data_IF_805937240137
#
_entry.id   IF_805937240137
#
_cell.length_a   1.000
_cell.length_b   1.000
_cell.length_c   1.000
_cell.angle_alpha   90.00
_cell.angle_beta   90.00
_cell.angle_gamma   90.00
#
_symmetry.space_group_name_H-M   'P 1'
#
loop_
_entity.id
_entity.type
_entity.pdbx_description
1 polymer ?
#
# COMPACT_ATOMS: atom_id res chain seq x y z
N UNK A 1 1.29 24.91 -3.65
CA UNK A 1 0.89 23.84 -3.22
C UNK A 1 -0.07 22.61 -2.51
N UNK A 2 -0.54 22.30 -3.25
CA UNK A 2 -1.77 21.68 -2.17
C UNK A 2 -1.65 21.01 -1.51
N UNK A 3 -2.43 21.58 -0.33
CA UNK A 3 -2.63 21.16 1.34
C UNK A 3 -2.53 19.72 0.92
N UNK A 4 -2.03 18.72 1.92
CA UNK A 4 -2.24 17.39 2.17
C UNK A 4 -3.50 16.82 2.27
N UNK A 5 -4.55 17.77 3.24
CA UNK A 5 -5.48 17.54 3.70
C UNK A 5 -6.64 18.02 2.37
N UNK A 6 -6.49 18.41 1.12
CA UNK A 6 -6.92 18.99 0.23
C UNK A 6 -7.16 17.91 -0.96
N UNK A 7 -5.97 17.26 -1.12
CA UNK A 7 -5.59 16.09 -1.98
C UNK A 7 -6.52 14.98 -1.97
N UNK A 8 -6.73 14.25 -3.67
CA UNK A 8 -6.92 12.93 -3.07
C UNK A 8 -6.39 12.02 -2.70
N UNK A 9 -7.36 10.92 -2.32
CA UNK A 9 -6.08 9.54 -1.73
C UNK A 9 -5.00 9.06 -2.51
N UNK A 10 -5.07 9.10 -4.04
CA UNK A 10 -3.85 9.10 -4.83
C UNK A 10 -2.98 9.90 -4.83
N UNK A 11 -3.37 11.07 -4.56
CA UNK A 11 -2.68 12.63 -4.79
C UNK A 11 -1.86 12.21 -3.35
N UNK A 12 -2.41 11.82 -2.30
CA UNK A 12 -1.82 11.70 -0.85
C UNK A 12 -0.81 10.65 -1.13
N UNK A 13 -1.27 9.61 -1.08
CA UNK A 13 -0.27 8.34 -1.72
C UNK A 13 1.25 8.63 -2.62
N UNK A 14 0.83 9.49 -3.42
CA UNK A 14 2.19 9.75 -3.97
C UNK A 14 3.19 10.60 -3.14
N UNK A 15 2.69 12.01 -3.26
CA UNK A 15 3.25 12.53 -1.92
C UNK A 15 3.67 11.82 -0.67
N UNK A 16 3.36 10.99 -0.49
CA UNK A 16 3.81 9.77 0.93
C UNK A 16 5.11 9.44 0.41
N UNK A 17 4.64 8.21 -1.22
CA UNK A 17 5.91 7.52 -1.94
C UNK A 17 7.09 8.17 -2.03
N UNK A 18 7.01 9.82 -2.71
CA UNK A 18 7.83 11.20 -2.79
C UNK A 18 9.05 11.15 -1.55
N UNK A 19 8.28 11.43 -0.42
CA UNK A 19 8.98 11.51 0.90
C UNK A 19 8.34 10.60 1.90
N UNK A 20 8.67 9.30 2.08
CA UNK A 20 8.73 8.52 2.75
C UNK A 20 8.97 8.70 4.06
N UNK A 21 10.38 8.50 4.32
CA UNK A 21 11.22 9.09 5.29
C UNK A 21 10.85 10.48 6.10
N UNK A 22 10.26 11.34 5.60
CA UNK A 22 9.88 12.88 5.97
C UNK A 22 8.23 11.99 7.34
N UNK A 23 7.53 10.46 6.90
CA UNK A 23 6.63 10.28 7.45
C UNK A 23 6.99 9.58 8.23
N UNK A 24 7.83 8.60 8.15
CA UNK A 24 8.15 7.31 9.04
C UNK A 24 9.61 7.36 9.06
N UNK A 25 10.39 8.53 9.13
CA UNK A 25 11.92 8.48 9.38
C UNK A 25 12.67 7.46 8.58
N UNK A 26 12.82 6.54 9.12
CA UNK A 26 13.53 5.26 8.11
C UNK A 26 12.37 4.64 7.62
N UNK A 27 12.67 4.58 6.04
CA UNK A 27 11.93 4.15 4.73
C UNK A 27 12.42 2.53 5.10
N UNK A 28 11.63 1.76 5.90
CA UNK A 28 11.58 0.08 5.69
C UNK A 28 9.73 -0.06 5.74
N UNK A 29 10.15 -1.10 5.25
CA UNK A 29 8.82 -2.26 4.98
C UNK A 29 7.74 -1.88 5.88
N UNK A 30 8.25 -2.14 7.21
CA UNK A 30 7.28 -2.55 8.74
C UNK A 30 7.22 -1.39 8.66
N UNK A 31 7.91 0.09 9.05
CA UNK A 31 7.46 1.18 9.36
C UNK A 31 6.60 2.07 8.43
N UNK A 32 6.39 1.50 7.20
CA UNK A 32 5.86 1.92 5.78
C UNK A 32 4.34 1.32 6.14
N UNK A 33 4.39 -0.27 6.53
CA UNK A 33 3.11 -0.60 7.05
C UNK A 33 2.69 -0.21 8.10
N UNK A 34 3.02 -0.22 9.29
CA UNK A 34 2.63 0.07 10.42
C UNK A 34 1.59 1.96 10.31
N UNK A 35 2.36 2.99 8.96
CA UNK A 35 1.92 3.80 8.52
C UNK A 35 0.58 3.85 7.89
N UNK A 36 0.49 3.09 6.67
CA UNK A 36 -0.67 2.30 6.02
C UNK A 36 -1.72 1.75 7.29
N UNK A 37 -1.35 0.77 7.97
CA UNK A 37 -2.46 0.47 8.91
C UNK A 37 -3.22 1.31 9.95
N UNK A 38 -2.45 2.85 10.52
CA UNK A 38 -3.02 3.66 11.55
C UNK A 38 -3.62 4.58 10.21
N UNK A 39 -3.32 4.73 8.60
CA UNK A 39 -4.19 5.48 8.19
C UNK A 39 -5.55 4.82 8.11
N UNK A 40 -5.52 3.77 7.44
CA UNK A 40 -6.27 2.66 7.36
C UNK A 40 -7.98 2.67 7.94
N UNK A 41 -6.96 2.19 9.49
CA UNK A 41 -7.91 2.36 10.76
C UNK A 41 -8.11 3.63 11.10
N UNK A 42 -8.06 4.62 10.88
CA UNK A 42 -7.70 6.32 10.92
C UNK A 42 -9.21 6.34 10.18
N UNK A 43 -9.44 6.18 9.01
CA UNK A 43 -10.36 6.33 7.70
C UNK A 43 -11.12 5.38 8.52
N UNK A 44 -11.59 4.15 8.75
CA UNK A 44 -12.36 3.39 8.64
C UNK A 44 -13.32 4.12 10.09
N UNK A 45 -12.93 4.22 10.56
CA UNK A 45 -13.14 5.03 12.35
C UNK A 45 -13.83 6.29 12.40
N UNK A 46 -13.65 6.96 11.12
CA UNK A 46 -14.34 8.48 10.75
C UNK A 46 -15.43 7.95 9.37
N UNK A 47 -15.72 6.85 9.05
CA UNK A 47 -16.33 6.35 7.52
C UNK A 47 -15.84 6.70 6.54
N UNK A 48 -14.70 6.53 6.41
CA UNK A 48 -13.90 6.25 4.92
C UNK A 48 -13.31 4.88 4.62
N UNK A 49 -13.14 4.82 3.37
CA UNK A 49 -13.07 3.19 3.10
C UNK A 49 -11.22 3.04 3.29
N UNK A 50 -10.42 3.72 3.40
CA UNK A 50 -9.05 3.83 3.45
C UNK A 50 -9.01 2.70 2.37
N UNK A 51 -7.81 2.22 3.18
CA UNK A 51 -7.31 0.47 1.86
C UNK A 51 -7.79 -0.45 2.05
N UNK A 52 -9.45 -0.88 2.97
CA UNK A 52 -10.67 -1.80 2.75
C UNK A 52 -10.62 -2.29 1.21
N UNK A 53 -10.52 -3.35 0.82
CA UNK A 53 -10.18 -4.01 -0.14
C UNK A 53 -9.18 -4.45 -1.04
N UNK A 54 -7.57 -3.94 -0.29
CA UNK A 54 -6.20 -3.92 -0.45
C UNK A 54 -5.79 -5.58 -0.56
N UNK A 55 -6.27 -6.11 0.61
CA UNK A 55 -5.51 -7.80 -0.18
C UNK A 55 -6.20 -8.57 -1.26
N UNK A 56 -8.00 -8.38 -0.84
CA UNK A 56 -8.14 -8.59 -2.17
C UNK A 56 -7.71 -8.42 -3.20
N UNK A 57 -7.67 -7.06 -3.44
CA UNK A 57 -7.34 -7.20 -5.00
C UNK A 57 -5.60 -7.52 -5.59
N UNK A 58 -5.08 -7.47 -4.23
CA UNK A 58 -3.62 -8.02 -4.44
C UNK A 58 -3.61 -9.52 -4.50
N UNK A 59 -4.53 -10.35 -3.71
CA UNK A 59 -5.28 -11.72 -4.02
C UNK A 59 -5.47 -11.90 -5.69
N UNK A 60 -6.30 -11.54 -6.29
CA UNK A 60 -7.11 -11.62 -7.50
C UNK A 60 -5.93 -11.31 -8.27
N UNK A 61 -5.27 -9.52 -8.16
CA UNK A 61 -4.27 -9.12 -9.61
C UNK A 61 -2.98 -10.05 -9.91
N UNK A 62 -2.22 -10.97 -8.62
CA UNK A 62 -0.80 -11.99 -8.43
C UNK A 62 -1.14 -12.85 -7.63
N UNK A 63 -2.53 -13.23 -8.25
CA UNK A 63 -2.31 -15.23 -7.39
C UNK A 63 -2.35 -15.39 -6.52
N UNK A 64 -2.67 -14.42 -5.36
CA UNK A 64 -1.70 -14.41 -4.38
C UNK A 64 -3.01 -16.22 -2.76
N UNK A 65 -2.68 -17.01 -3.02
CA UNK A 65 -3.99 -17.84 -2.21
C UNK A 65 -3.83 -17.75 -0.60
N UNK A 66 -4.89 -17.88 -0.10
CA UNK A 66 -5.10 -17.86 1.45
C UNK A 66 -4.75 -16.56 2.34
N UNK A 67 -5.76 -16.22 3.71
CA UNK A 67 -5.98 -15.42 4.30
C UNK A 67 -4.50 -15.07 4.47
N UNK A 68 -3.49 -14.52 4.10
CA UNK A 68 -2.49 -13.94 4.51
C UNK A 68 -2.83 -11.76 4.43
N UNK A 69 -2.19 -11.27 5.00
CA UNK A 69 -2.09 -10.05 5.78
C UNK A 69 -1.69 -8.80 4.39
N UNK A 70 -1.83 -8.20 4.14
CA UNK A 70 -1.21 -7.30 2.62
C UNK A 70 0.43 -7.33 2.70
N UNK A 71 0.78 -7.19 3.57
CA UNK A 71 2.66 -7.10 3.57
C UNK A 71 2.94 -8.12 3.49
N UNK A 72 2.60 -9.63 4.13
CA UNK A 72 3.19 -10.80 3.35
C UNK A 72 2.97 -11.24 1.99
N UNK A 73 1.43 -10.75 1.34
CA UNK A 73 1.10 -10.77 0.31
C UNK A 73 2.34 -10.06 -0.34
N UNK A 74 2.52 -8.76 -0.42
CA UNK A 74 3.64 -7.71 -1.15
C UNK A 74 5.47 -8.49 -0.94
N UNK A 75 5.54 -9.04 -0.04
CA UNK A 75 7.05 -10.25 0.11
C UNK A 75 7.03 -11.41 -0.80
N UNK A 76 6.13 -11.76 -0.95
CA UNK A 76 6.09 -13.08 -2.06
C UNK A 76 5.84 -12.31 -3.39
N UNK A 77 4.94 -11.27 -3.80
CA UNK A 77 5.19 -10.61 -4.90
C UNK A 77 6.73 -10.15 -5.68
N UNK A 78 6.87 -9.43 -4.58
CA UNK A 78 8.05 -8.55 -4.41
C UNK A 78 9.21 -9.46 -4.30
N UNK A 79 9.36 -10.48 -3.97
CA UNK A 79 10.67 -11.24 -3.75
C UNK A 79 10.22 -12.75 -3.56
N UNK A 80 10.04 -13.06 -5.08
CA UNK A 80 9.31 -14.52 -5.20
C UNK A 80 10.68 -15.52 -4.63
N UNK A 81 11.29 -15.59 -4.62
CA UNK A 81 12.46 -16.62 -4.71
C UNK A 81 13.42 -16.27 -3.34
N UNK A 82 12.97 -15.15 -2.83
CA UNK A 82 12.99 -15.22 -0.80
C UNK A 82 12.45 -16.21 -0.36
N UNK A 83 13.52 -17.36 0.77
CA UNK A 83 13.12 -18.18 1.69
C UNK A 83 11.80 -17.59 2.89
N UNK A 84 10.69 -17.80 2.89
CA UNK A 84 9.60 -17.63 3.88
C UNK A 84 10.18 -17.94 5.39
N UNK A 85 11.45 -17.07 5.85
CA UNK A 85 11.97 -17.04 7.29
C UNK A 85 11.94 -15.36 7.83
N UNK A 86 11.99 -15.42 9.14
CA UNK A 86 12.23 -14.78 9.92
C UNK A 86 13.28 -13.39 9.69
N UNK A 87 14.19 -13.48 8.64
CA UNK A 87 15.45 -13.08 7.95
C UNK A 87 14.98 -11.50 7.74
N UNK A 88 16.04 -10.47 8.32
CA UNK A 88 15.26 -9.37 7.93
C UNK A 88 15.56 -8.90 6.64
N UNK A 89 14.79 -8.06 5.97
CA UNK A 89 14.99 -7.94 4.84
C UNK A 89 16.62 -6.67 4.50
N UNK A 90 17.64 -6.62 3.55
CA UNK A 90 18.59 -6.27 3.35
C UNK A 90 17.91 -4.65 2.78
N UNK A 91 18.60 -3.39 2.75
CA UNK A 91 18.12 -2.38 2.50
C UNK A 91 18.04 -2.54 0.40
N UNK A 92 18.66 -3.17 -0.02
CA UNK A 92 18.20 -3.25 -1.36
C UNK A 92 17.10 -3.74 -1.83
N UNK A 93 16.41 -5.01 -0.98
CA UNK A 93 14.89 -5.34 -0.27
C UNK A 93 14.44 -4.84 -0.26
N UNK A 94 14.27 -3.93 0.97
CA UNK A 94 13.75 -2.97 1.39
C UNK A 94 13.06 -1.31 0.12
N UNK A 95 13.98 -1.41 -0.51
CA UNK A 95 14.18 -0.09 -1.52
C UNK A 95 13.35 -1.29 -2.85
N UNK A 96 13.39 -2.33 -3.42
CA UNK A 96 12.42 -3.29 -4.46
C UNK A 96 10.96 -3.87 -3.39
N UNK A 97 10.97 -3.86 -2.53
CA UNK A 97 9.22 -3.92 -2.00
C UNK A 97 8.46 -2.76 -1.82
N UNK A 98 9.75 -1.60 -1.49
CA UNK A 98 8.57 -0.59 -1.11
C UNK A 98 8.15 0.01 -2.96
N UNK A 99 9.26 -0.05 -3.33
CA UNK A 99 8.69 0.60 -4.85
C UNK A 99 7.62 -0.23 -5.40
N UNK A 100 7.64 -1.57 -4.83
CA UNK A 100 6.38 -2.48 -5.42
C UNK A 100 5.07 -1.88 -4.91
N UNK A 101 5.14 -1.86 -3.66
CA UNK A 101 4.27 -1.31 -2.66
C UNK A 101 3.36 0.42 -3.00
N UNK A 102 4.84 1.08 -3.52
CA UNK A 102 3.67 2.10 -4.07
C UNK A 102 3.09 2.19 -5.22
N UNK A 103 3.58 0.97 -6.43
CA UNK A 103 3.11 1.18 -7.63
C UNK A 103 1.83 0.54 -7.42
N UNK A 104 1.42 -0.78 -6.38
CA UNK A 104 0.09 -1.65 -6.24
C UNK A 104 -0.67 -0.65 -5.58
N UNK A 105 0.07 0.44 -4.69
CA UNK A 105 -1.28 1.22 -4.03
C UNK A 105 -2.01 1.86 -5.25
N UNK A 106 -1.00 2.32 -6.20
CA UNK A 106 -1.10 3.51 -7.07
C UNK A 106 -2.07 3.07 -7.95
N UNK A 107 -1.83 1.64 -8.73
CA UNK A 107 -2.86 0.67 -9.43
C UNK A 107 -4.37 1.01 -8.93
N UNK A 108 -4.22 -0.20 -7.04
CA UNK A 108 -5.69 -0.06 -6.70
C UNK A 108 -6.51 1.71 -6.53
N UNK A 109 -5.44 2.42 -6.30
CA UNK A 109 -6.47 3.36 -6.42
C UNK A 109 -6.84 4.29 -7.74
N UNK A 110 -6.49 4.09 -8.38
CA UNK A 110 -6.61 3.70 -9.92
C UNK A 110 -7.89 3.67 -10.30
N UNK A 111 -7.74 2.59 -10.13
CA UNK A 111 -8.68 1.44 -10.49
C UNK A 111 -10.32 1.77 -10.11
N UNK A 112 -9.89 1.88 -8.17
CA UNK A 112 -11.19 2.56 -7.73
C UNK A 112 -11.72 3.61 -7.60
N UNK A 113 -11.02 4.96 -8.11
CA UNK A 113 -11.40 6.01 -8.70
C UNK A 113 -12.15 6.21 -9.99
N UNK A 114 -11.66 5.47 -10.62
CA UNK A 114 -12.40 4.70 -11.64
C UNK A 114 -14.09 4.55 -12.08
N UNK A 115 -14.20 3.17 -10.95
CA UNK A 115 -15.11 2.61 -10.47
C UNK A 115 -15.90 3.57 -9.86
N UNK A 116 -16.07 4.59 -9.36
CA UNK A 116 -16.29 5.59 -8.59
C UNK A 116 -17.11 6.34 -9.45
N UNK A 117 -16.19 6.69 -10.25
CA UNK A 117 -16.22 7.66 -11.87
C UNK A 117 -17.48 7.25 -12.84
N UNK A 118 -17.51 5.80 -12.76
CA UNK A 118 -18.62 5.74 -13.58
C UNK A 118 -19.97 5.28 -13.13
N UNK A 119 -21.18 5.97 -13.78
CA UNK A 119 -22.48 6.11 -13.40
C UNK A 119 -23.10 4.82 -13.45
N UNK A 120 -23.39 4.20 -12.42
CA UNK A 120 -24.47 3.39 -12.48
C UNK A 120 -25.20 3.50 -13.02
N UNK A 121 -26.25 3.31 -14.25
CA UNK A 121 -26.99 3.99 -15.51
C UNK A 121 -28.56 3.28 -14.67
#
# INVERSE_FOLDING_TARGET
MTSLIDMTEREYFAQFALRTGMFVGLPTLGRTAAFLEGYHQAAVRYGKPGLTGLPEWLAANHGIEGPVVWWEQLHRIALPDRPADDTPLTPEQEKVVLKLLFELLDAFLAEREAAADTPVG
#
